data_IF_962853053980
#
_entry.id   IF_962853053980
#
_cell.length_a   1.000
_cell.length_b   1.000
_cell.length_c   1.000
_cell.angle_alpha   90.00
_cell.angle_beta   90.00
_cell.angle_gamma   90.00
#
_symmetry.space_group_name_H-M   'P 1'
#
loop_
_entity.id
_entity.type
_entity.pdbx_description
1 polymer ?
#
# COMPACT_ATOMS: atom_id res chain seq x y z
N UNK A 1 -12.96 -3.12 33.34
CA UNK A 1 -11.28 -2.87 34.19
C UNK A 1 -10.68 -3.85 34.23
N UNK A 2 -10.77 -5.17 34.13
CA UNK A 2 -9.59 -6.09 34.12
C UNK A 2 -9.26 -6.20 32.64
N UNK A 3 -10.40 -5.63 31.63
CA UNK A 3 -9.88 -5.67 30.13
C UNK A 3 -8.63 -4.64 29.78
N UNK A 4 -8.71 -3.22 30.31
CA UNK A 4 -8.23 -2.34 30.12
C UNK A 4 -7.00 -2.66 31.35
N UNK A 5 -6.65 -3.45 32.34
CA UNK A 5 -5.41 -3.41 32.95
C UNK A 5 -4.76 -4.64 32.08
N UNK A 6 -5.37 -5.62 31.34
CA UNK A 6 -4.97 -7.00 30.70
C UNK A 6 -4.28 -5.48 29.36
N UNK A 7 -4.42 -4.86 28.76
CA UNK A 7 -4.49 -4.20 27.11
C UNK A 7 -3.23 -3.00 27.80
N UNK A 8 -3.27 -3.19 29.07
CA UNK A 8 -1.89 -1.91 29.32
C UNK A 8 -0.65 -2.99 29.38
N UNK A 9 -1.05 -4.02 30.47
CA UNK A 9 -0.05 -5.08 30.44
C UNK A 9 0.73 -5.72 29.02
N UNK A 10 0.01 -6.03 28.56
CA UNK A 10 0.14 -6.32 26.96
C UNK A 10 0.87 -5.56 26.63
N UNK A 11 0.68 -4.24 25.96
CA UNK A 11 1.31 -2.83 25.31
C UNK A 11 3.02 -3.01 26.25
N UNK A 12 2.82 -2.57 27.49
CA UNK A 12 4.37 -2.19 27.82
C UNK A 12 5.24 -3.75 28.18
N UNK A 13 4.55 -4.78 28.12
CA UNK A 13 5.45 -6.27 27.40
C UNK A 13 5.51 -6.08 26.21
N UNK A 14 5.09 -5.18 25.31
CA UNK A 14 5.01 -5.12 23.90
C UNK A 14 6.40 -4.21 23.17
N UNK A 15 6.55 -3.18 24.28
CA UNK A 15 7.19 -2.25 24.24
C UNK A 15 8.76 -2.81 24.88
N UNK A 16 8.86 -3.19 25.88
CA UNK A 16 9.79 -3.52 26.61
C UNK A 16 10.16 -5.16 25.62
N UNK A 17 9.94 -5.50 24.67
CA UNK A 17 10.18 -6.52 23.78
C UNK A 17 10.90 -5.75 22.33
N UNK A 18 9.93 -5.01 21.96
CA UNK A 18 10.49 -4.13 20.59
C UNK A 18 11.94 -3.54 21.20
N UNK A 19 11.84 -2.90 22.67
CA UNK A 19 13.22 -2.22 22.61
C UNK A 19 14.50 -2.91 23.12
N UNK A 20 14.27 -4.03 23.31
CA UNK A 20 15.35 -5.06 23.84
C UNK A 20 15.69 -5.67 22.35
N UNK A 21 14.76 -5.69 21.27
CA UNK A 21 15.27 -6.18 20.13
C UNK A 21 16.27 -5.04 19.03
N UNK A 22 15.91 -4.00 19.29
CA UNK A 22 16.65 -2.99 18.65
C UNK A 22 16.28 -3.16 17.02
N UNK A 23 15.30 -3.50 16.38
CA UNK A 23 14.63 -3.65 15.00
C UNK A 23 15.13 -2.05 14.41
N UNK A 24 16.30 -1.89 13.56
CA UNK A 24 15.90 -1.11 12.69
C UNK A 24 16.48 -1.69 11.00
N UNK A 25 16.21 -0.98 10.07
CA UNK A 25 16.30 -1.13 8.95
C UNK A 25 16.82 0.08 8.14
N UNK A 26 17.55 -0.34 6.59
CA UNK A 26 17.85 0.50 6.46
C UNK A 26 17.61 0.47 4.48
N UNK A 27 18.24 1.58 3.42
CA UNK A 27 17.88 1.12 2.27
C UNK A 27 18.33 -0.51 0.99
N UNK A 28 19.16 -0.92 2.16
CA UNK A 28 19.76 -2.21 1.61
C UNK A 28 19.11 -3.66 2.13
N UNK A 29 18.03 -3.79 3.29
CA UNK A 29 16.67 -4.59 3.31
C UNK A 29 15.84 -4.63 2.08
N UNK A 30 15.64 -3.25 1.76
CA UNK A 30 15.45 -3.01 0.22
C UNK A 30 15.69 -3.85 -0.83
N UNK A 31 15.33 -5.30 -0.95
CA UNK A 31 15.28 -6.10 -2.14
C UNK A 31 15.11 -5.84 -3.39
N UNK A 32 15.19 -5.54 -4.36
CA UNK A 32 14.76 -5.02 -5.72
C UNK A 32 15.05 -7.15 -6.29
N UNK A 33 13.92 -7.86 -6.97
CA UNK A 33 14.08 -9.06 -7.58
C UNK A 33 15.13 -8.61 -9.12
N UNK A 34 15.41 -9.32 -9.20
CA UNK A 34 16.44 -9.42 -10.71
C UNK A 34 15.38 -9.85 -11.88
N UNK A 35 14.17 -10.84 -11.38
CA UNK A 35 13.26 -10.84 -12.57
C UNK A 35 12.65 -9.56 -12.65
N UNK A 36 12.50 -8.47 -12.15
CA UNK A 36 12.27 -7.29 -12.50
C UNK A 36 12.25 -6.51 -14.05
N UNK A 37 13.42 -6.53 -14.31
CA UNK A 37 13.90 -5.87 -15.95
C UNK A 37 13.42 -7.19 -16.96
N UNK A 38 13.12 -8.34 -16.79
CA UNK A 38 12.62 -9.20 -17.66
C UNK A 38 11.26 -9.35 -17.94
N UNK A 39 10.63 -9.08 -16.82
CA UNK A 39 9.10 -9.02 -16.76
C UNK A 39 8.82 -7.48 -17.17
N UNK A 40 9.29 -6.30 -17.46
CA UNK A 40 9.12 -5.30 -18.12
C UNK A 40 9.52 -5.15 -19.16
N UNK A 41 10.78 -5.84 -20.18
CA UNK A 41 10.56 -6.33 -21.00
C UNK A 41 9.84 -6.91 -22.12
N UNK A 42 9.44 -8.17 -21.54
CA UNK A 42 7.93 -9.13 -22.11
C UNK A 42 6.64 -8.13 -21.84
N UNK A 43 6.60 -7.32 -20.74
CA UNK A 43 5.38 -6.77 -20.86
C UNK A 43 5.07 -5.49 -22.12
N UNK A 44 6.71 -4.92 -21.97
CA UNK A 44 6.73 -4.01 -23.24
C UNK A 44 6.53 -4.21 -24.71
N UNK A 45 6.84 -5.86 -24.89
CA UNK A 45 6.91 -6.91 -26.47
C UNK A 45 5.14 -6.77 -26.50
N UNK A 46 4.70 -7.01 -25.66
CA UNK A 46 3.05 -7.18 -25.56
C UNK A 46 2.03 -6.05 -25.88
N UNK A 47 2.80 -5.20 -25.67
CA UNK A 47 2.34 -3.84 -25.60
C UNK A 47 3.04 -3.29 -27.36
N UNK A 48 3.51 -3.58 -27.90
CA UNK A 48 4.25 -3.18 -28.79
C UNK A 48 3.18 -4.33 -29.80
N UNK A 49 2.77 -5.54 -29.33
CA UNK A 49 2.34 -6.13 -30.20
C UNK A 49 0.06 -5.13 -30.39
N UNK A 50 0.31 -4.76 -29.56
CA UNK A 50 -1.55 -4.30 -29.07
C UNK A 50 -1.44 -3.00 -29.73
N UNK A 51 -0.03 -1.99 -30.13
CA UNK A 51 -0.02 -1.06 -30.90
C UNK A 51 -0.12 -1.60 -32.07
N UNK A 52 0.61 -2.28 -32.35
CA UNK A 52 0.61 -3.32 -33.88
C UNK A 52 -0.64 -3.10 -34.33
N UNK A 53 -1.63 -3.74 -33.45
CA UNK A 53 -3.19 -4.01 -33.68
C UNK A 53 -3.65 -2.95 -33.66
N UNK A 54 -3.42 -2.38 -33.43
CA UNK A 54 -4.54 -0.85 -33.21
C UNK A 54 -4.39 -0.30 -34.36
N UNK A 55 -2.61 -0.24 -34.84
CA UNK A 55 -2.23 0.86 -36.31
C UNK A 55 -2.93 -0.34 -37.11
N UNK A 56 -2.94 -1.40 -37.41
CA UNK A 56 -4.00 -2.29 -38.06
C UNK A 56 -5.82 -2.19 -38.66
N UNK A 57 -6.16 -1.25 -37.29
CA UNK A 57 -7.34 -1.10 -36.94
C UNK A 57 -7.94 -2.50 -36.62
N UNK A 58 -7.50 -3.41 -36.42
CA UNK A 58 -8.22 -4.52 -35.64
C UNK A 58 -8.42 -4.32 -34.59
N UNK A 59 -8.14 -3.34 -34.03
CA UNK A 59 -8.86 -3.09 -32.38
C UNK A 59 -9.10 -1.82 -32.23
N UNK A 60 -9.87 -1.73 -31.23
CA UNK A 60 -10.77 -0.13 -30.94
C UNK A 60 -9.77 0.36 -30.11
N UNK A 61 -9.41 1.79 -30.21
CA UNK A 61 -8.79 2.85 -28.71
C UNK A 61 -9.19 2.23 -27.85
N UNK A 62 -10.51 1.88 -27.43
CA UNK A 62 -10.72 1.76 -25.93
C UNK A 62 -10.32 0.27 -25.46
N UNK A 63 -10.37 -0.66 -25.99
CA UNK A 63 -9.42 -1.64 -26.44
C UNK A 63 -8.65 -1.99 -25.99
N UNK A 64 -7.66 -1.24 -27.23
CA UNK A 64 -6.18 -1.04 -26.88
C UNK A 64 -5.63 -0.40 -24.90
N UNK A 65 -6.72 0.19 -24.97
CA UNK A 65 -6.31 1.24 -23.72
C UNK A 65 -7.02 -0.17 -22.72
N UNK A 66 -7.39 -0.68 -22.11
CA UNK A 66 -8.01 -1.58 -21.56
C UNK A 66 -7.14 -2.51 -21.52
N UNK A 67 -6.83 -3.34 -22.68
CA UNK A 67 -5.83 -4.10 -22.77
C UNK A 67 -4.01 -3.37 -22.63
N UNK A 68 -3.93 -2.74 -22.41
CA UNK A 68 -2.37 -1.98 -22.13
C UNK A 68 -2.32 -1.82 -20.48
N UNK A 69 -3.63 -0.86 -19.55
CA UNK A 69 -3.92 -1.31 -18.09
C UNK A 69 -3.47 -2.58 -17.69
N UNK A 70 -4.11 -3.76 -18.28
CA UNK A 70 -4.35 -4.85 -17.84
C UNK A 70 -2.89 -5.43 -17.71
N UNK A 71 -2.30 -5.34 -18.88
CA UNK A 71 -1.00 -5.81 -19.31
C UNK A 71 -0.16 -5.73 -17.71
N UNK A 72 -0.29 -4.37 -17.70
CA UNK A 72 0.75 -3.28 -16.56
C UNK A 72 0.27 -3.79 -15.66
N UNK A 73 -0.84 -3.91 -15.16
CA UNK A 73 -1.44 -4.45 -13.71
C UNK A 73 -0.80 -5.39 -13.69
N UNK A 74 -1.13 -6.53 -14.15
CA UNK A 74 -0.53 -7.84 -14.07
C UNK A 74 1.03 -7.91 -13.99
N UNK A 75 1.85 -7.19 -14.82
CA UNK A 75 3.14 -7.01 -14.86
C UNK A 75 3.38 -6.63 -13.33
N UNK A 76 2.48 -5.39 -13.01
CA UNK A 76 3.14 -5.47 -11.16
C UNK A 76 2.91 -5.95 -9.86
N UNK A 77 2.14 -6.62 -10.24
CA UNK A 77 1.43 -8.01 -9.20
C UNK A 77 2.24 -8.45 -9.77
N UNK A 78 2.88 -9.18 -11.23
CA UNK A 78 3.99 -10.40 -11.05
C UNK A 78 5.23 -9.55 -9.93
N UNK A 79 5.53 -8.94 -10.46
CA UNK A 79 6.78 -8.23 -10.09
C UNK A 79 6.58 -7.96 -8.37
N UNK A 80 5.53 -7.58 -7.80
CA UNK A 80 5.14 -7.53 -6.33
C UNK A 80 5.34 -8.55 -5.78
N UNK A 81 4.59 -9.73 -6.30
CA UNK A 81 4.71 -11.53 -5.88
C UNK A 81 6.45 -11.88 -5.69
N UNK A 82 7.36 -11.60 -6.60
CA UNK A 82 8.71 -11.95 -6.73
C UNK A 82 9.42 -11.24 -5.61
N UNK A 83 9.32 -9.91 -5.29
CA UNK A 83 9.49 -8.96 -4.58
C UNK A 83 9.64 -9.40 -3.36
N UNK A 84 8.55 -10.20 -3.13
CA UNK A 84 7.60 -10.18 -1.64
C UNK A 84 8.21 -11.96 -1.57
N UNK A 85 8.56 -12.59 -2.34
CA UNK A 85 9.24 -14.07 -2.13
C UNK A 85 10.71 -13.85 -1.74
N UNK A 86 11.26 -12.83 -2.47
CA UNK A 86 12.91 -12.37 -1.90
C UNK A 86 13.07 -11.93 -0.86
N UNK A 87 11.99 -10.90 -0.49
CA UNK A 87 12.33 -10.35 0.85
C UNK A 87 11.82 -11.19 2.35
N UNK A 88 11.28 -12.46 2.14
CA UNK A 88 10.48 -13.36 2.82
C UNK A 88 11.89 -14.11 2.96
N UNK A 89 12.24 -14.37 2.00
CA UNK A 89 13.79 -15.32 1.90
C UNK A 89 14.57 -15.23 3.31
N UNK A 90 14.74 -16.48 4.01
CA UNK A 90 15.54 -16.23 4.98
C UNK A 90 16.72 -16.77 4.87
N UNK A 91 17.83 -16.10 5.30
CA UNK A 91 19.05 -16.06 5.04
C UNK A 91 20.16 -16.67 6.37
N UNK A 92 20.14 -17.66 6.04
CA UNK A 92 21.34 -18.67 6.78
C UNK A 92 22.49 -18.01 6.92
N UNK A 93 22.76 -16.89 8.14
CA UNK A 93 24.24 -16.67 8.20
C UNK A 93 24.72 -17.37 9.54
N UNK A 94 25.98 -17.70 9.56
CA UNK A 94 27.16 -18.28 10.41
C UNK A 94 26.38 -17.87 12.23
N UNK A 95 26.11 -16.40 12.15
CA UNK A 95 25.94 -15.78 13.46
C UNK A 95 23.91 -16.50 13.87
N UNK A 96 23.76 -17.26 12.79
CA UNK A 96 22.18 -17.50 13.15
C UNK A 96 21.40 -16.85 11.93
N UNK A 97 19.73 -17.05 12.04
CA UNK A 97 18.73 -16.63 10.88
C UNK A 97 18.83 -15.46 10.77
N UNK A 98 18.87 -14.64 9.77
CA UNK A 98 18.45 -13.12 8.95
C UNK A 98 17.60 -12.96 8.68
N UNK A 99 16.85 -13.14 9.61
CA UNK A 99 15.34 -12.45 8.79
C UNK A 99 15.16 -10.46 8.02
N UNK A 100 14.93 -10.54 7.54
CA UNK A 100 14.58 -9.12 7.18
C UNK A 100 13.22 -8.58 7.83
N UNK A 101 14.60 -7.45 8.65
CA UNK A 101 13.87 -6.48 9.70
C UNK A 101 12.19 -5.82 8.37
N UNK A 102 12.19 -4.92 7.27
CA UNK A 102 10.74 -4.93 6.60
C UNK A 102 9.88 -5.65 6.35
N UNK A 103 10.00 -7.02 6.27
CA UNK A 103 9.19 -8.80 5.79
C UNK A 103 8.87 -8.31 7.80
N UNK A 104 9.68 -8.31 8.20
CA UNK A 104 9.29 -9.00 10.22
C UNK A 104 7.57 -7.78 9.99
N UNK A 105 8.16 -6.21 10.09
CA UNK A 105 7.44 -5.25 10.56
C UNK A 105 6.43 -5.28 9.55
N UNK A 106 6.54 -5.94 8.07
CA UNK A 106 4.57 -6.05 7.61
C UNK A 106 3.96 -7.09 7.40
N UNK A 107 4.76 -8.55 7.85
CA UNK A 107 4.34 -9.86 8.08
C UNK A 107 3.37 -9.36 9.49
N UNK A 108 4.18 -9.08 10.74
CA UNK A 108 3.83 -9.14 11.96
C UNK A 108 2.41 -7.89 12.08
N UNK A 109 1.99 -7.07 11.28
CA UNK A 109 0.98 -5.68 11.04
C UNK A 109 1.49 -4.65 11.64
N UNK A 110 3.11 -4.24 12.18
CA UNK A 110 3.61 -3.56 13.23
C UNK A 110 3.19 -2.51 12.36
N UNK A 111 3.91 -2.07 11.06
CA UNK A 111 4.04 -0.90 10.45
C UNK A 111 4.28 -1.37 8.80
N UNK A 112 3.13 -0.70 7.66
CA UNK A 112 3.30 -1.02 6.14
C UNK A 112 2.50 -1.99 6.23
N UNK A 113 2.51 -2.10 4.63
CA UNK A 113 1.60 -3.27 4.27
C UNK A 113 2.72 -3.48 3.08
N UNK A 114 2.12 -4.85 2.21
CA UNK A 114 2.28 -5.22 0.64
C UNK A 114 2.50 -4.36 -0.18
N UNK A 115 1.52 -3.50 0.33
CA UNK A 115 1.40 -2.23 -1.38
C UNK A 115 2.81 -1.28 -0.86
N UNK A 116 2.77 -0.84 0.30
CA UNK A 116 3.60 0.06 0.43
C UNK A 116 4.86 -0.28 -0.06
N UNK A 117 5.62 -1.51 0.55
CA UNK A 117 6.94 -2.06 0.34
C UNK A 117 6.84 -2.20 -1.44
N UNK A 118 6.11 -2.76 -2.00
CA UNK A 118 5.76 -2.65 -3.59
C UNK A 118 6.26 -1.50 -3.97
N UNK A 119 5.64 -0.55 -3.66
CA UNK A 119 6.35 1.15 -4.07
C UNK A 119 7.83 1.25 -3.51
N UNK A 120 7.97 0.46 -2.46
CA UNK A 120 9.69 0.81 -2.34
C UNK A 120 10.70 0.22 -2.92
N UNK A 121 9.92 -1.44 -3.08
CA UNK A 121 11.54 -2.11 -4.00
C UNK A 121 10.67 -2.62 -5.16
N UNK A 122 9.75 -2.66 -5.13
CA UNK A 122 9.40 -3.40 -6.32
C UNK A 122 8.74 -1.96 -7.84
N UNK A 123 7.53 -1.66 -8.02
CA UNK A 123 7.33 -1.32 -8.92
C UNK A 123 5.98 -0.07 -8.87
N UNK A 124 6.49 1.28 -8.66
CA UNK A 124 5.12 1.94 -8.71
C UNK A 124 3.80 1.71 -9.11
N UNK A 125 3.83 1.48 -10.56
CA UNK A 125 2.65 0.99 -11.47
C UNK A 125 2.10 1.88 -12.10
N UNK A 126 0.79 1.83 -11.94
CA UNK A 126 -0.46 2.67 -12.84
C UNK A 126 -0.79 3.62 -12.03
N UNK A 127 -0.93 4.55 -12.44
CA UNK A 127 -1.14 6.17 -11.72
C UNK A 127 -2.56 7.19 -12.37
N UNK A 128 -3.41 7.05 -11.15
CA UNK A 128 -5.14 7.38 -11.76
C UNK A 128 -5.22 9.34 -11.24
N UNK A 129 -5.73 9.27 -12.72
CA UNK A 129 -5.59 11.31 -12.57
C UNK A 129 -7.13 11.55 -11.35
N UNK A 130 -6.60 12.90 -11.29
CA UNK A 130 -8.37 12.89 -10.42
C UNK A 130 -9.13 12.40 -10.44
N UNK A 131 -9.76 12.75 -12.44
CA UNK A 131 -10.83 12.63 -12.36
C UNK A 131 -11.37 10.87 -12.80
N UNK A 132 -9.95 10.38 -12.16
CA UNK A 132 -10.53 8.68 -11.76
C UNK A 132 -9.95 7.86 -13.40
N UNK A 133 -9.85 8.83 -14.46
CA UNK A 133 -8.75 8.16 -15.26
C UNK A 133 -7.32 7.17 -15.10
N UNK A 134 -7.06 6.32 -15.55
CA UNK A 134 -5.78 6.38 -15.22
C UNK A 134 -5.00 6.06 -16.36
N UNK A 135 -3.89 6.68 -16.35
CA UNK A 135 -2.58 7.16 -17.59
C UNK A 135 -2.17 5.94 -17.44
N UNK A 136 -2.15 5.27 -19.08
CA UNK A 136 -1.52 4.43 -19.69
C UNK A 136 -0.12 4.01 -19.67
N UNK A 137 1.23 5.11 -19.73
CA UNK A 137 2.56 4.97 -18.94
C UNK A 137 2.16 4.76 -17.70
N UNK A 138 2.80 3.53 -17.11
CA UNK A 138 3.33 3.37 -15.43
C UNK A 138 4.60 3.63 -15.21
N UNK A 139 4.69 4.27 -13.73
CA UNK A 139 5.94 4.40 -13.13
C UNK A 139 6.30 3.25 -12.98
N UNK A 140 7.92 2.49 -13.76
CA UNK A 140 8.84 1.27 -13.63
C UNK A 140 9.14 1.98 -12.23
N UNK A 141 10.08 2.53 -12.22
CA UNK A 141 10.89 2.55 -10.98
C UNK A 141 10.10 2.60 -9.64
N UNK A 142 11.30 2.32 -8.80
CA UNK A 142 10.46 2.19 -7.02
C UNK A 142 11.17 3.40 -6.59
N UNK A 143 11.64 3.81 -5.48
CA UNK A 143 12.02 5.14 -4.56
C UNK A 143 12.63 4.48 -4.35
N UNK A 144 13.24 3.49 -4.37
CA UNK A 144 14.59 2.57 -3.70
C UNK A 144 15.34 3.25 -5.07
N UNK A 145 15.83 3.03 -6.55
CA UNK A 145 16.10 3.68 -7.91
C UNK A 145 15.82 4.85 -7.90
N UNK A 146 14.86 5.65 -7.61
CA UNK A 146 14.52 6.75 -7.66
C UNK A 146 13.78 6.54 -9.19
N UNK A 147 12.64 7.87 -9.02
CA UNK A 147 12.21 8.05 -9.74
C UNK A 147 12.86 9.15 -11.06
N UNK A 148 12.40 8.97 -12.51
CA UNK A 148 12.72 10.43 -13.43
C UNK A 148 11.66 11.33 -13.44
N UNK A 149 12.07 12.12 -13.84
CA UNK A 149 11.38 13.70 -13.60
C UNK A 149 10.15 13.50 -14.18
N UNK A 150 10.10 12.89 -15.66
CA UNK A 150 8.84 12.48 -16.05
C UNK A 150 7.89 11.68 -14.91
N UNK A 151 8.17 10.78 -14.36
CA UNK A 151 7.96 9.80 -13.78
C UNK A 151 7.25 10.46 -12.35
N UNK A 152 8.20 11.54 -11.98
CA UNK A 152 8.12 12.15 -10.68
C UNK A 152 6.80 13.18 -10.63
N UNK A 153 6.73 13.62 -11.95
CA UNK A 153 5.35 14.48 -12.81
C UNK A 153 4.46 13.60 -12.70
N UNK A 154 4.52 12.92 -13.45
CA UNK A 154 3.44 11.81 -12.97
C UNK A 154 2.50 11.33 -11.52
N UNK A 155 3.52 10.69 -10.76
CA UNK A 155 3.33 10.62 -9.62
C UNK A 155 2.37 12.14 -8.48
N UNK A 156 2.98 13.28 -8.94
CA UNK A 156 2.17 13.93 -8.53
C UNK A 156 0.24 14.24 -8.65
N UNK A 157 0.12 13.42 -9.62
CA UNK A 157 -1.37 13.46 -9.83
C UNK A 157 -2.00 12.36 -8.61
N UNK A 158 -1.56 11.63 -8.50
CA UNK A 158 -1.94 10.89 -7.66
C UNK A 158 -1.71 10.90 -6.07
N UNK A 159 -0.62 12.08 -5.75
CA UNK A 159 -0.23 12.88 -4.75
C UNK A 159 -1.26 13.63 -4.32
N UNK A 160 -1.68 14.57 -4.96
CA UNK A 160 -2.83 15.43 -5.31
C UNK A 160 -4.01 15.11 -5.00
N UNK A 161 -4.50 13.62 -5.88
CA UNK A 161 -5.78 13.44 -5.72
C UNK A 161 -5.81 12.76 -4.10
N UNK A 162 -4.75 12.22 -3.54
CA UNK A 162 -4.70 11.58 -2.29
C UNK A 162 -4.92 12.68 -0.94
N UNK A 163 -4.75 13.38 -1.28
CA UNK A 163 -4.54 14.94 -0.10
C UNK A 163 -6.08 15.51 -0.79
N UNK A 164 -6.81 15.44 -1.68
CA UNK A 164 -7.50 16.07 -1.74
C UNK A 164 -8.65 15.11 -1.08
N UNK A 165 -8.66 13.51 -1.43
CA UNK A 165 -9.74 12.90 -1.16
C UNK A 165 -9.61 12.65 0.34
N UNK A 166 -8.52 13.06 1.03
CA UNK A 166 -8.27 12.71 2.70
C UNK A 166 -9.34 14.08 3.09
N UNK A 167 -8.98 15.39 2.34
CA UNK A 167 -9.56 16.62 3.25
C UNK A 167 -11.02 15.85 3.25
N UNK A 168 -11.55 15.67 1.96
CA UNK A 168 -13.06 15.26 1.54
C UNK A 168 -13.54 14.77 2.44
N UNK A 169 -13.26 13.35 2.61
CA UNK A 169 -13.67 12.31 3.30
C UNK A 169 -13.38 12.62 5.04
N UNK A 170 -12.27 13.15 5.64
CA UNK A 170 -12.77 13.55 6.82
C UNK A 170 -13.69 14.65 7.39
N UNK A 171 -14.28 15.70 6.54
CA UNK A 171 -15.43 16.28 6.49
C UNK A 171 -16.73 15.69 6.66
N UNK A 172 -16.80 14.67 5.43
CA UNK A 172 -18.07 14.15 5.62
C UNK A 172 -17.73 13.14 6.50
N UNK A 173 -17.09 12.13 7.27
CA UNK A 173 -17.08 11.17 7.98
C UNK A 173 -17.12 12.05 9.50
N UNK A 174 -16.73 13.43 10.04
CA UNK A 174 -17.26 14.01 11.24
C UNK A 174 -18.28 14.46 10.97
N UNK A 175 -19.18 14.64 9.89
CA UNK A 175 -20.70 15.31 9.81
C UNK A 175 -21.44 13.68 10.05
N UNK A 176 -21.12 12.53 9.36
CA UNK A 176 -21.57 11.19 9.67
C UNK A 176 -21.80 11.14 11.31
N UNK A 177 -20.18 10.82 11.33
CA UNK A 177 -20.35 10.45 12.94
C UNK A 177 -21.22 11.60 14.27
N UNK A 178 -21.08 12.35 14.06
CA UNK A 178 -22.04 13.68 14.34
C UNK A 178 -23.77 13.22 14.45
N UNK A 179 -24.12 13.05 13.22
CA UNK A 179 -25.11 12.44 12.99
C UNK A 179 -25.64 11.01 13.67
N UNK A 180 -24.74 10.29 13.72
CA UNK A 180 -25.14 8.71 14.45
C UNK A 180 -24.71 9.11 15.89
N UNK A 181 -24.03 10.07 16.57
CA UNK A 181 -23.92 10.07 18.08
C UNK A 181 -25.51 10.70 18.42
N UNK A 182 -25.90 11.76 17.93
CA UNK A 182 -27.11 12.42 17.80
C UNK A 182 -28.10 11.79 17.61
N UNK A 183 -28.63 10.33 17.25
CA UNK A 183 -29.33 9.68 17.28
C UNK A 183 -28.86 8.68 18.00
N UNK A 184 -27.91 8.40 18.70
CA UNK A 184 -27.35 6.88 19.25
C UNK A 184 -27.88 7.54 21.21
N UNK A 185 -27.87 8.96 21.28
CA UNK A 185 -27.77 9.79 21.98
C UNK A 185 -29.21 9.48 23.28
N UNK A 186 -30.19 9.23 22.05
CA UNK A 186 -31.73 8.79 22.25
C UNK A 186 -31.79 7.35 22.89
N UNK A 187 -31.29 6.70 21.79
CA UNK A 187 -30.89 4.80 22.12
C UNK A 187 -30.55 4.79 23.65
N UNK A 188 -29.58 5.31 24.40
CA UNK A 188 -28.36 4.91 25.43
C UNK A 188 -29.15 5.58 26.40
N UNK A 189 -30.25 7.31 26.49
CA UNK A 189 -31.48 7.18 27.76
C UNK A 189 -32.12 6.36 27.97
N UNK A 190 -32.62 5.40 27.04
CA UNK A 190 -33.30 4.12 27.03
C UNK A 190 -33.09 2.91 27.51
N UNK A 191 -31.52 2.63 27.40
CA UNK A 191 -30.86 1.63 27.28
C UNK A 191 -30.23 1.25 28.74
N UNK A 192 -29.36 2.46 28.82
CA UNK A 192 -28.39 2.93 30.31
C UNK A 192 -28.98 3.71 31.16
N UNK A 193 -28.51 3.75 32.41
CA UNK A 193 -28.74 4.61 33.40
C UNK A 193 -27.77 5.92 33.56
N UNK A 194 -28.18 7.19 33.23
CA UNK A 194 -27.36 8.42 33.30
C UNK A 194 -26.36 7.96 34.20
N UNK A 195 -24.95 8.50 33.74
CA UNK A 195 -24.22 8.63 34.52
C UNK A 195 -24.56 9.44 36.10
N UNK A 196 -25.19 10.43 35.82
CA UNK A 196 -25.82 10.63 37.15
C UNK A 196 -26.62 9.56 38.40
N UNK A 197 -26.94 8.40 37.81
CA UNK A 197 -27.99 7.51 38.46
C UNK A 197 -26.68 6.39 38.94
N UNK A 198 -25.20 6.41 38.45
CA UNK A 198 -24.65 5.42 39.02
C UNK A 198 -23.56 6.29 40.02
N UNK A 199 -24.02 7.44 40.54
CA UNK A 199 -22.73 7.76 41.40
C UNK A 199 -23.28 7.89 42.34
N UNK A 200 -24.77 6.69 43.45
CA UNK A 200 -25.29 6.70 43.92
C UNK A 200 -25.02 5.35 45.17
#
# INVERSE_FOLDING_TARGET
KTTVIFCDKLKDLGFKHAFKAGISFGKDDLVIPESKTQLIEDTKGLIADYETQYSEGLITRGEKYNKVVDAWSKCTDKVAGEMMRGISATEKTPDGLKINSVYMMADSGARGSAAQMKQLAGMRGLIAKPSGEIIETPIISNFKEGLTALEYFNSTHGARKGLADTALKTASSGYLTRRLCDVAQDCLLYTSPSPRDNGR
#
